data_IF_346499958284
#
_entry.id   IF_346499958284
#
_cell.length_a   1.000
_cell.length_b   1.000
_cell.length_c   1.000
_cell.angle_alpha   90.00
_cell.angle_beta   90.00
_cell.angle_gamma   90.00
#
_symmetry.space_group_name_H-M   'P 1'
#
loop_
_entity.id
_entity.type
_entity.pdbx_description
1 polymer ?
#
# COMPACT_ATOMS: atom_id res chain seq x y z
N UNK A 1 27.51 -10.08 0.70
CA UNK A 1 27.59 -8.90 0.77
C UNK A 1 26.33 -7.92 -0.48
N UNK A 2 26.54 -7.96 -1.95
CA UNK A 2 25.14 -7.67 -3.00
C UNK A 2 23.91 -7.65 -2.44
N UNK A 3 23.53 -9.11 -2.13
CA UNK A 3 22.60 -9.44 -1.84
C UNK A 3 21.72 -9.32 -0.64
N UNK A 4 22.34 -9.02 0.08
CA UNK A 4 22.39 -8.99 1.82
C UNK A 4 21.65 -7.55 1.96
N UNK A 5 22.54 -6.56 1.41
CA UNK A 5 22.05 -4.87 0.75
C UNK A 5 20.34 -4.99 0.12
N UNK A 6 20.77 -5.84 -0.98
CA UNK A 6 19.43 -5.64 -1.51
C UNK A 6 18.20 -6.11 -0.65
N UNK A 7 18.25 -7.25 -0.21
CA UNK A 7 17.18 -7.67 1.25
C UNK A 7 16.85 -6.73 2.26
N UNK A 8 17.85 -6.06 2.51
CA UNK A 8 17.62 -5.47 3.71
C UNK A 8 17.10 -4.10 3.13
N UNK A 9 17.48 -3.24 1.88
CA UNK A 9 16.58 -2.44 1.24
C UNK A 9 15.10 -2.69 0.92
N UNK A 10 14.86 -3.77 0.51
CA UNK A 10 13.68 -4.31 0.42
C UNK A 10 12.74 -4.35 1.87
N UNK A 11 13.12 -4.68 2.97
CA UNK A 11 11.96 -5.01 4.36
C UNK A 11 12.24 -3.69 4.65
N UNK A 12 13.48 -2.18 4.69
CA UNK A 12 13.07 -1.25 4.91
C UNK A 12 12.17 -0.40 4.59
N UNK A 13 11.81 -0.90 2.68
CA UNK A 13 10.75 -0.14 2.05
C UNK A 13 9.43 -0.82 2.30
N UNK A 14 9.51 -2.00 2.62
CA UNK A 14 7.77 -2.40 3.80
C UNK A 14 7.60 -2.01 4.80
N UNK A 15 8.48 -1.21 5.29
CA UNK A 15 8.33 -0.72 6.48
C UNK A 15 7.67 0.74 6.04
N UNK A 16 8.36 0.78 5.09
CA UNK A 16 7.66 2.74 4.99
C UNK A 16 6.35 2.36 4.40
N UNK A 17 5.92 1.51 3.56
CA UNK A 17 4.53 0.46 3.03
C UNK A 17 3.89 0.70 3.92
N UNK A 18 4.09 -0.05 5.03
CA UNK A 18 3.50 -0.57 6.91
C UNK A 18 3.25 0.76 7.35
N UNK A 19 4.07 1.49 7.33
CA UNK A 19 3.43 3.06 7.34
C UNK A 19 2.49 3.63 6.97
N UNK A 20 2.64 3.67 5.51
CA UNK A 20 1.64 3.87 4.96
C UNK A 20 0.03 3.56 5.19
N UNK A 21 0.11 2.28 5.32
CA UNK A 21 -0.90 1.11 5.33
C UNK A 21 -1.59 1.72 6.75
N UNK A 22 -0.96 1.71 7.70
CA UNK A 22 -1.58 2.44 9.17
C UNK A 22 -2.28 3.58 8.95
N UNK A 23 -1.39 4.45 8.38
CA UNK A 23 -2.24 5.75 8.17
C UNK A 23 -3.44 5.75 7.28
N UNK A 24 -3.49 5.03 6.37
CA UNK A 24 -4.82 4.69 5.21
C UNK A 24 -5.74 4.12 6.24
N UNK A 25 -5.59 3.31 7.13
CA UNK A 25 -6.38 2.11 8.31
C UNK A 25 -6.85 2.99 9.03
N UNK A 26 -6.31 4.39 9.41
CA UNK A 26 -7.06 4.65 10.59
C UNK A 26 -8.00 5.74 10.07
N UNK A 27 -8.07 6.28 9.23
CA UNK A 27 -8.66 7.46 8.24
C UNK A 27 -10.01 6.70 7.43
N UNK A 28 -10.90 7.39 7.18
CA UNK A 28 -12.05 7.58 6.12
C UNK A 28 -12.64 5.99 6.77
N UNK A 29 -12.85 5.00 5.48
CA UNK A 29 -13.59 3.58 6.24
C UNK A 29 -12.16 2.65 6.28
N UNK A 30 -11.42 2.89 6.58
CA UNK A 30 -10.45 2.28 7.02
C UNK A 30 -9.94 0.49 7.11
N UNK A 31 -9.95 0.94 5.57
CA UNK A 31 -9.48 -0.31 4.13
C UNK A 31 -8.76 -1.38 4.39
N UNK A 32 -7.54 -1.02 5.39
CA UNK A 32 -6.89 -2.02 5.81
C UNK A 32 -6.85 -2.34 6.96
N UNK A 33 -7.71 -2.27 7.82
CA UNK A 33 -8.05 -2.47 9.25
C UNK A 33 -9.47 -3.34 9.83
N UNK A 34 -9.04 -4.26 10.38
CA UNK A 34 -10.64 -4.94 10.89
C UNK A 34 -11.00 -4.38 12.27
N UNK A 35 -11.54 -3.79 12.72
CA UNK A 35 -12.12 -3.63 14.36
C UNK A 35 -12.32 -5.12 14.55
N UNK A 36 -12.95 -6.22 13.83
CA UNK A 36 -13.66 -7.16 14.77
C UNK A 36 -12.18 -8.38 14.92
N UNK A 37 -11.40 -7.85 14.46
CA UNK A 37 -9.82 -8.53 15.26
C UNK A 37 -8.93 -8.12 15.08
N UNK A 38 -8.52 -6.91 15.46
CA UNK A 38 -8.14 -5.27 15.76
C UNK A 38 -6.55 -5.71 15.37
N UNK A 39 -6.89 -5.36 13.66
CA UNK A 39 -5.19 -5.91 12.98
C UNK A 39 -5.44 -4.93 11.75
N UNK A 40 -4.00 -4.48 11.45
CA UNK A 40 -3.48 -4.13 10.38
C UNK A 40 -3.22 -4.84 9.02
N UNK A 41 -3.40 -4.73 8.06
CA UNK A 41 -2.99 -5.20 6.77
C UNK A 41 -1.55 -4.69 6.95
N UNK A 42 -0.54 -5.76 6.42
CA UNK A 42 1.26 -5.51 6.34
C UNK A 42 1.67 -6.12 5.24
N UNK A 43 2.61 -5.24 4.79
CA UNK A 43 3.41 -6.20 3.85
C UNK A 43 4.86 -6.53 4.28
N UNK A 44 5.45 -8.16 4.05
CA UNK A 44 5.94 -8.64 4.31
C UNK A 44 7.14 -8.93 3.56
N UNK A 45 8.55 -9.16 3.33
CA UNK A 45 9.63 -9.38 2.19
C UNK A 45 10.28 -10.77 3.22
N UNK A 46 10.11 -11.87 2.45
CA UNK A 46 10.73 -13.13 2.72
C UNK A 46 12.35 -12.67 2.55
N UNK A 47 12.49 -13.88 3.45
CA UNK A 47 14.09 -14.30 3.15
C UNK A 47 14.36 -14.57 1.65
N UNK A 48 13.64 -14.71 0.67
CA UNK A 48 14.13 -15.06 -0.97
C UNK A 48 13.73 -13.80 -1.21
N UNK A 49 13.70 -12.28 -0.64
CA UNK A 49 13.23 -11.45 -1.18
C UNK A 49 12.18 -11.33 -1.92
N UNK A 50 11.10 -11.80 -1.67
CA UNK A 50 9.95 -12.04 -2.23
C UNK A 50 8.83 -11.46 -0.95
N UNK A 51 7.88 -10.75 -1.87
CA UNK A 51 7.07 -9.59 -1.38
C UNK A 51 5.57 -10.56 -1.06
N UNK A 52 4.68 -10.50 0.37
CA UNK A 52 3.74 -11.23 0.47
C UNK A 52 3.09 -9.86 1.34
N UNK A 53 1.55 -10.02 0.85
CA UNK A 53 0.70 -8.81 2.03
C UNK A 53 0.15 -9.82 3.24
N UNK A 54 0.19 -9.20 3.82
CA UNK A 54 -1.02 -10.19 5.29
C UNK A 54 -2.37 -9.67 5.16
N UNK A 55 -3.57 -10.09 5.14
CA UNK A 55 -4.63 -9.55 4.70
C UNK A 55 -5.00 -9.50 6.15
N UNK A 56 -5.81 -8.43 6.51
CA UNK A 56 -6.53 -7.80 7.92
C UNK A 56 -7.26 -8.85 8.78
N UNK A 57 -8.11 -9.50 8.26
CA UNK A 57 -9.03 -9.88 8.39
C UNK A 57 -8.86 -11.44 8.37
N UNK A 58 -8.44 -11.95 7.22
CA UNK A 58 -8.03 -13.34 7.61
C UNK A 58 -6.86 -13.66 7.96
N UNK A 59 -5.25 -12.71 8.23
CA UNK A 59 -4.14 -13.12 8.47
C UNK A 59 -3.80 -13.58 7.82
N UNK A 60 -4.31 -14.49 6.68
CA UNK A 60 -3.28 -14.89 5.77
C UNK A 60 -2.20 -14.00 4.39
N UNK A 61 -1.44 -14.90 4.33
CA UNK A 61 -0.61 -14.42 3.63
C UNK A 61 -1.05 -14.43 1.95
N UNK A 62 -1.18 -13.64 1.42
CA UNK A 62 -1.25 -13.70 -0.03
C UNK A 62 0.09 -13.05 -0.63
N UNK A 63 0.20 -14.38 -1.50
CA UNK A 63 1.71 -14.01 -2.42
C UNK A 63 1.03 -12.93 -3.49
N UNK A 64 2.02 -12.13 -3.87
CA UNK A 64 1.80 -10.57 -4.49
C UNK A 64 2.53 -10.48 -6.17
N UNK A 65 3.46 -12.00 -6.11
CA UNK A 65 3.93 -11.83 -7.60
C UNK A 65 3.59 -12.50 -8.37
N UNK A 66 3.40 -12.18 -9.68
CA UNK A 66 2.67 -13.10 -10.98
C UNK A 66 3.07 -14.84 -10.63
N UNK A 67 1.90 -15.58 -10.98
CA UNK A 67 1.88 -16.81 -10.86
C UNK A 67 1.47 -17.39 -12.20
N UNK A 68 1.35 -18.49 -12.42
CA UNK A 68 1.10 -19.26 -13.72
C UNK A 68 -0.36 -19.28 -13.72
N UNK A 69 -1.11 -19.12 -12.32
CA UNK A 69 -2.42 -19.48 -12.45
C UNK A 69 -3.18 -17.89 -12.96
N UNK A 70 -2.41 -17.00 -13.44
CA UNK A 70 -2.36 -16.29 -13.45
C UNK A 70 -3.51 -14.67 -12.51
N UNK A 71 -2.38 -14.58 -11.80
CA UNK A 71 -2.37 -13.98 -10.70
C UNK A 71 -3.35 -13.34 -9.82
N UNK A 72 -4.37 -14.75 -8.93
CA UNK A 72 -5.07 -15.36 -8.61
C UNK A 72 -4.72 -14.80 -6.87
N UNK A 73 -5.11 -13.57 -6.49
CA UNK A 73 -4.44 -13.63 -4.94
C UNK A 73 -5.69 -14.93 -3.99
N UNK A 74 -5.40 -15.82 -3.56
CA UNK A 74 -6.20 -17.05 -2.55
C UNK A 74 -5.94 -15.97 -1.24
N UNK A 75 -7.07 -15.87 -0.82
CA UNK A 75 -7.43 -15.60 0.65
C UNK A 75 -7.19 -13.90 0.68
N UNK A 76 -6.89 -12.70 -0.74
CA UNK A 76 -7.08 -11.51 -0.88
C UNK A 76 -8.68 -11.74 -0.29
N UNK A 77 -9.33 -10.67 0.27
CA UNK A 77 -10.80 -10.78 0.52
C UNK A 77 -11.54 -8.94 -0.28
N UNK A 78 -11.04 -8.46 -0.69
CA UNK A 78 -10.60 -6.73 -1.61
C UNK A 78 -11.14 -6.95 -2.71
N UNK A 79 -11.51 -6.03 -3.00
CA UNK A 79 -12.08 -5.47 -4.49
C UNK A 79 -10.61 -5.14 -5.21
N UNK A 80 -10.68 -4.51 -6.98
CA UNK A 80 -9.82 -4.61 -7.63
C UNK A 80 -8.86 -3.26 -7.19
N UNK A 81 -9.56 -2.02 -7.09
CA UNK A 81 -8.79 -1.09 -6.50
C UNK A 81 -7.31 -1.68 -5.68
N UNK A 82 -8.38 -1.81 -4.55
CA UNK A 82 -7.26 -1.96 -3.34
C UNK A 82 -5.99 -2.97 -3.56
N UNK A 83 -6.69 -4.11 -4.39
CA UNK A 83 -5.66 -5.05 -5.14
C UNK A 83 -4.85 -4.18 -6.19
N UNK A 84 -5.10 -3.05 -6.74
CA UNK A 84 -4.00 -2.09 -7.57
C UNK A 84 -3.14 -1.62 -6.36
N UNK A 85 -3.48 -0.82 -5.35
CA UNK A 85 -2.41 -0.58 -4.45
C UNK A 85 -1.68 -1.06 -4.01
N UNK A 86 -1.95 -2.59 -3.20
CA UNK A 86 -1.26 -3.24 -3.17
C UNK A 86 0.11 -3.71 -3.83
N UNK A 87 -0.43 -4.20 -5.42
CA UNK A 87 0.63 -4.44 -6.27
C UNK A 87 1.80 -3.18 -6.29
N UNK A 88 1.17 -1.85 -6.48
CA UNK A 88 2.17 -0.77 -6.59
C UNK A 88 2.80 -0.84 -5.30
N UNK A 89 2.33 -1.16 -4.04
CA UNK A 89 3.34 -1.37 -3.00
C UNK A 89 4.30 -2.22 -3.25
N UNK A 90 3.85 -3.28 -3.66
CA UNK A 90 4.78 -4.61 -3.76
C UNK A 90 5.97 -3.60 -5.00
N UNK A 91 5.40 -3.26 -6.05
CA UNK A 91 6.45 -3.10 -6.90
C UNK A 91 7.72 -1.54 -6.72
N UNK A 92 7.20 -0.73 -5.73
CA UNK A 92 7.53 0.62 -4.50
C UNK A 92 8.91 -0.58 -3.73
N UNK A 93 8.46 -1.37 -3.35
CA UNK A 93 9.40 -2.98 -2.52
C UNK A 93 10.44 -3.59 -3.13
N UNK A 94 10.13 -3.64 -4.37
CA UNK A 94 10.81 -4.52 -5.19
C UNK A 94 11.86 -3.20 -5.95
N UNK A 95 11.56 -2.41 -6.40
CA UNK A 95 12.11 -1.55 -7.60
C UNK A 95 12.59 -0.40 -6.91
N UNK A 96 12.05 0.15 -5.58
CA UNK A 96 12.37 1.57 -5.17
C UNK A 96 11.89 2.31 -5.40
N UNK A 97 11.00 2.79 -6.93
CA UNK A 97 10.31 3.63 -7.40
C UNK A 97 9.16 3.55 -6.73
N UNK A 98 8.98 5.45 -6.84
CA UNK A 98 8.25 5.81 -5.29
C UNK A 98 6.40 5.54 -6.56
N UNK A 99 5.74 5.46 -6.28
CA UNK A 99 4.24 4.95 -6.50
C UNK A 99 3.91 6.76 -6.66
N UNK A 100 2.63 7.22 -7.87
CA UNK A 100 2.14 8.32 -7.71
C UNK A 100 1.68 8.95 -6.66
N UNK A 101 1.62 9.66 -6.45
CA UNK A 101 0.34 10.29 -5.89
C UNK A 101 -1.07 10.04 -5.72
N UNK A 102 -1.79 10.31 -6.66
CA UNK A 102 -3.25 10.02 -7.18
C UNK A 102 -3.35 8.25 -6.77
N UNK A 103 -2.57 7.48 -6.41
CA UNK A 103 -2.86 6.29 -5.38
C UNK A 103 -3.65 6.68 -4.88
N UNK A 104 -3.08 7.59 -3.92
CA UNK A 104 -3.99 8.41 -2.86
C UNK A 104 -5.53 8.61 -2.71
N UNK A 105 -6.04 8.47 -3.33
CA UNK A 105 -8.00 8.32 -3.12
C UNK A 105 -8.23 8.57 -4.27
N UNK A 106 -7.89 7.84 -5.90
CA UNK A 106 -7.85 8.88 -7.07
C UNK A 106 -9.67 9.43 -6.96
N UNK A 107 -9.30 10.03 -7.87
CA UNK A 107 -10.52 10.98 -8.02
C UNK A 107 -12.06 10.47 -8.58
N UNK A 108 -12.82 10.91 -8.21
CA UNK A 108 -14.53 10.80 -9.35
C UNK A 108 -14.51 11.78 -10.70
N UNK A 109 -14.44 10.98 -11.55
CA UNK A 109 -14.94 11.74 -12.94
C UNK A 109 -16.10 12.63 -13.17
N UNK A 110 -17.04 12.72 -12.37
CA UNK A 110 -18.44 13.34 -12.31
C UNK A 110 -18.91 14.12 -10.88
N UNK A 111 -18.01 13.73 -9.72
CA UNK A 111 -18.10 14.61 -8.49
C UNK A 111 -16.78 14.31 -7.99
N UNK A 112 -16.72 15.95 -6.76
CA UNK A 112 -15.27 16.28 -6.32
C UNK A 112 -15.49 14.68 -5.08
N UNK A 113 -16.10 14.00 -5.09
CA UNK A 113 -15.47 13.01 -4.26
C UNK A 113 -14.49 11.48 -4.80
N UNK A 114 -14.02 11.17 -3.36
CA UNK A 114 -12.63 9.87 -4.06
C UNK A 114 -13.54 8.52 -4.19
N UNK A 115 -12.71 7.77 -5.37
CA UNK A 115 -13.52 6.23 -5.36
C UNK A 115 -13.45 5.29 -4.26
N UNK A 116 -12.32 5.41 -2.93
CA UNK A 116 -12.54 4.93 -2.26
C UNK A 116 -13.59 5.74 -1.01
N UNK A 117 -14.11 6.48 -1.27
CA UNK A 117 -15.67 7.02 -0.75
C UNK A 117 -15.06 7.34 1.24
N UNK A 118 -14.02 7.88 1.24
CA UNK A 118 -13.59 8.53 2.32
C UNK A 118 -14.01 10.25 2.53
N UNK A 119 -14.70 10.70 3.46
CA UNK A 119 -14.77 11.95 3.58
C UNK A 119 -13.54 12.94 3.40
N UNK A 120 -14.05 13.97 2.98
CA UNK A 120 -12.76 14.96 2.88
C UNK A 120 -11.99 15.38 3.66
N UNK A 121 -12.09 15.40 4.65
CA UNK A 121 -10.87 15.50 6.11
C UNK A 121 -10.36 14.00 6.11
N UNK A 122 -11.06 13.35 6.18
CA UNK A 122 -9.72 12.19 6.61
C UNK A 122 -9.19 11.57 5.10
N UNK A 123 -10.04 12.17 3.45
CA UNK A 123 -9.04 11.86 2.38
C UNK A 123 -7.87 13.04 2.57
N UNK A 124 -7.88 14.30 2.82
CA UNK A 124 -6.83 15.77 3.21
C UNK A 124 -5.94 15.00 4.12
N UNK A 125 -6.51 14.36 5.39
CA UNK A 125 -5.48 14.02 6.30
C UNK A 125 -4.45 12.49 5.38
N UNK A 126 -4.75 11.68 5.08
CA UNK A 126 -4.41 10.55 3.91
C UNK A 126 -3.93 10.82 2.89
N UNK A 127 -3.74 12.19 2.16
CA UNK A 127 -3.01 12.58 1.08
C UNK A 127 -1.44 13.55 1.60
N UNK A 128 -2.07 13.89 3.05
CA UNK A 128 -1.09 14.88 3.50
C UNK A 128 0.00 14.07 4.20
N UNK A 129 0.06 13.04 5.09
CA UNK A 129 0.16 12.27 5.68
C UNK A 129 0.74 10.90 5.40
N UNK A 130 0.33 9.86 4.79
CA UNK A 130 0.64 8.94 3.69
C UNK A 130 2.02 9.71 2.93
N UNK A 131 0.93 10.43 1.89
CA UNK A 131 1.66 11.53 0.80
C UNK A 131 2.64 11.89 0.72
N UNK A 132 2.99 12.11 1.87
CA UNK A 132 4.97 12.83 3.22
C UNK A 132 5.58 11.14 3.10
N UNK A 133 5.51 10.25 2.81
CA UNK A 133 6.42 9.02 2.99
C UNK A 133 6.98 8.82 1.72
N UNK A 134 8.43 8.13 2.00
CA UNK A 134 8.96 7.81 0.67
C UNK A 134 8.52 6.88 0.06
N UNK A 135 7.26 6.26 -0.33
CA UNK A 135 6.58 5.74 -0.85
C UNK A 135 5.59 6.13 -1.92
N UNK A 136 5.74 7.24 -2.02
CA UNK A 136 5.00 8.38 -2.72
C UNK A 136 5.87 9.45 -3.28
N UNK A 137 5.83 9.60 -4.89
CA UNK A 137 6.64 10.33 -5.14
C UNK A 137 6.41 11.84 -4.88
N UNK A 138 7.65 12.55 -3.78
CA UNK A 138 7.08 14.02 -3.64
C UNK A 138 7.11 15.12 -4.34
N UNK A 139 6.30 15.86 -4.48
CA UNK A 139 6.51 17.18 -5.61
C UNK A 139 7.59 17.43 -5.22
N UNK A 140 8.27 17.94 -6.46
CA UNK A 140 9.88 18.36 -6.62
C UNK A 140 9.43 20.13 -6.02
N UNK A 141 10.13 20.21 -4.77
CA UNK A 141 10.08 21.76 -4.70
C UNK A 141 10.59 22.29 -5.66
N UNK A 142 9.77 23.69 -6.07
CA UNK A 142 10.39 24.33 -7.12
C UNK A 142 10.95 25.78 -5.82
N UNK A 143 11.82 25.41 -6.19
CA UNK A 143 12.80 26.68 -5.45
C UNK A 143 12.59 27.56 -6.37
N UNK A 144 11.56 28.78 -6.23
CA UNK A 144 11.33 29.78 -6.49
C UNK A 144 12.97 30.58 -6.86
#
# INVERSE_FOLDING_TARGET
MRKENKLALKRQRAEQVNQAIQIIADHGRRFFYSQTVNRYASMEVDHRGKVWFIDYYSGKRVFTHETVWGGRWRGFTHGGMLKDVVKAFRDYICTGEPMHPGYLGPERSFDESNIWGYDDEGMKVVREQAGALPVFRQPVAVTA
#
